data_IF_546529205512
#
_entry.id   IF_546529205512
#
_cell.length_a   1.000
_cell.length_b   1.000
_cell.length_c   1.000
_cell.angle_alpha   90.00
_cell.angle_beta   90.00
_cell.angle_gamma   90.00
#
_symmetry.space_group_name_H-M   'P 1'
#
loop_
_entity.id
_entity.type
_entity.pdbx_description
1 polymer ?
#
# COMPACT_ATOMS: atom_id res chain seq x y z
N UNK A 1 28.96 28.20 23.99
CA UNK A 1 27.78 29.86 24.23
C UNK A 1 26.83 29.05 24.69
N UNK A 2 26.56 28.70 25.86
CA UNK A 2 24.52 28.03 25.98
C UNK A 2 23.93 28.79 26.23
N UNK A 3 23.23 29.36 25.68
CA UNK A 3 22.12 30.51 26.06
C UNK A 3 21.00 29.40 26.95
N UNK A 4 21.17 29.71 28.15
CA UNK A 4 20.28 29.45 28.88
C UNK A 4 18.84 30.65 29.23
N UNK A 5 17.88 29.87 28.25
CA UNK A 5 16.85 30.82 27.95
C UNK A 5 15.51 30.15 29.41
N UNK A 6 15.66 30.62 30.54
CA UNK A 6 14.91 30.58 31.87
C UNK A 6 13.74 31.12 31.64
N UNK A 7 12.89 30.84 31.04
CA UNK A 7 11.59 31.06 30.61
C UNK A 7 10.36 30.32 30.51
N UNK A 8 9.99 29.45 31.61
CA UNK A 8 8.88 28.57 31.62
C UNK A 8 7.62 28.88 30.42
N UNK A 9 7.46 29.94 29.85
CA UNK A 9 6.77 30.25 28.57
C UNK A 9 6.95 29.56 27.33
N UNK A 10 8.38 29.31 27.03
CA UNK A 10 9.62 29.41 26.34
C UNK A 10 8.80 27.94 25.80
N UNK A 11 9.56 27.22 26.51
CA UNK A 11 9.48 25.63 27.14
C UNK A 11 7.97 25.43 26.62
N UNK A 12 6.96 26.07 27.13
CA UNK A 12 5.68 25.43 26.76
C UNK A 12 5.44 25.85 25.38
N UNK A 13 5.73 26.68 25.05
CA UNK A 13 5.43 27.16 23.57
C UNK A 13 6.10 25.93 22.57
N UNK A 14 7.34 25.72 23.06
CA UNK A 14 7.73 25.25 21.88
C UNK A 14 7.23 23.72 22.22
N UNK A 15 6.78 23.12 23.57
CA UNK A 15 6.19 21.99 23.77
C UNK A 15 4.50 21.91 22.77
N UNK A 16 4.21 23.08 22.89
CA UNK A 16 2.88 23.19 22.21
C UNK A 16 2.70 22.77 20.93
N UNK A 17 4.07 23.38 19.81
CA UNK A 17 3.72 23.62 18.50
C UNK A 17 5.34 22.13 17.78
N UNK A 18 5.22 21.52 19.17
CA UNK A 18 6.44 20.47 18.95
C UNK A 18 5.73 19.40 17.53
N UNK A 19 4.43 19.25 17.94
CA UNK A 19 3.63 18.14 16.90
C UNK A 19 3.46 19.28 15.73
N UNK A 20 3.28 20.31 15.38
CA UNK A 20 3.07 21.08 14.19
C UNK A 20 4.61 21.25 13.47
N UNK A 21 5.31 21.50 14.30
CA UNK A 21 7.06 21.45 13.45
C UNK A 21 7.24 20.19 13.23
N UNK A 22 7.23 18.79 13.74
CA UNK A 22 7.47 17.90 13.47
C UNK A 22 6.53 17.31 11.75
N UNK A 23 5.45 17.84 12.46
CA UNK A 23 4.39 17.64 10.91
C UNK A 23 5.05 18.03 9.65
N UNK A 24 5.24 19.57 10.11
CA UNK A 24 5.96 20.50 8.72
C UNK A 24 7.45 19.52 8.12
N UNK A 25 7.92 19.40 9.22
CA UNK A 25 9.52 19.01 8.85
C UNK A 25 9.31 17.45 8.14
N UNK A 26 8.40 16.47 8.53
CA UNK A 26 8.17 15.52 7.86
C UNK A 26 7.50 15.99 6.19
N UNK A 27 6.75 16.69 6.00
CA UNK A 27 5.81 17.37 4.81
C UNK A 27 7.15 18.14 3.62
N UNK A 28 7.79 18.87 4.49
CA UNK A 28 8.58 19.47 3.84
C UNK A 28 10.03 18.46 3.81
N UNK A 29 10.52 17.37 4.42
CA UNK A 29 11.29 16.34 3.99
C UNK A 29 10.59 15.49 2.46
N UNK A 30 9.43 15.10 2.51
CA UNK A 30 8.73 14.76 1.73
C UNK A 30 8.92 15.23 0.44
N UNK A 31 8.12 16.36 0.32
CA UNK A 31 8.97 17.68 -0.39
C UNK A 31 9.86 17.39 -1.37
N UNK A 32 10.98 18.01 -0.27
CA UNK A 32 12.74 17.58 -0.72
C UNK A 32 12.66 16.53 -0.98
N UNK A 33 12.12 14.94 -0.59
CA UNK A 33 12.65 13.57 -1.46
C UNK A 33 12.00 13.89 -2.89
N UNK A 34 10.82 14.17 -2.91
CA UNK A 34 10.24 14.50 -4.39
C UNK A 34 10.73 15.17 -5.19
N UNK A 35 11.98 16.71 -4.87
CA UNK A 35 12.88 17.05 -5.63
C UNK A 35 13.45 16.68 -6.06
N UNK A 36 14.59 16.09 -5.51
CA UNK A 36 15.69 15.14 -5.67
C UNK A 36 15.35 14.31 -6.57
N UNK A 37 13.94 13.40 -6.29
CA UNK A 37 13.84 11.95 -6.99
C UNK A 37 13.97 12.62 -8.71
N UNK A 38 12.83 13.82 -8.72
CA UNK A 38 12.51 14.29 -9.97
C UNK A 38 14.24 15.35 -10.79
N UNK A 39 14.69 15.74 -9.82
CA UNK A 39 16.20 16.05 -10.69
C UNK A 39 16.93 14.91 -10.85
N UNK A 40 17.12 14.39 -10.04
CA UNK A 40 17.81 12.85 -10.62
C UNK A 40 17.19 12.15 -11.91
N UNK A 41 15.79 11.95 -12.13
CA UNK A 41 15.10 10.72 -13.43
C UNK A 41 15.26 11.95 -14.57
N UNK A 42 15.20 13.52 -14.56
CA UNK A 42 14.95 14.37 -15.52
C UNK A 42 16.95 14.09 -15.95
N UNK A 43 17.76 13.94 -15.30
CA UNK A 43 19.28 13.87 -15.33
C UNK A 43 19.88 12.91 -16.23
N UNK A 44 18.97 11.60 -15.72
CA UNK A 44 18.92 10.10 -16.50
C UNK A 44 18.72 10.08 -17.49
N UNK A 45 17.37 10.43 -17.73
CA UNK A 45 16.14 10.22 -18.57
C UNK A 45 16.15 11.36 -19.78
N UNK A 46 16.14 12.75 -19.77
CA UNK A 46 16.31 13.46 -20.37
C UNK A 46 17.33 13.58 -22.05
N UNK A 47 18.67 12.97 -21.99
CA UNK A 47 19.36 12.40 -22.75
C UNK A 47 19.11 11.18 -23.58
N UNK A 48 18.60 10.28 -23.28
CA UNK A 48 18.00 9.08 -23.94
C UNK A 48 16.56 9.67 -24.51
N UNK A 49 15.50 10.28 -24.06
CA UNK A 49 15.01 11.10 -24.45
C UNK A 49 15.36 12.09 -25.95
N UNK A 50 16.18 12.63 -25.54
CA UNK A 50 16.61 13.36 -27.00
C UNK A 50 17.09 12.76 -28.06
N UNK A 51 17.74 12.02 -27.74
CA UNK A 51 18.71 10.90 -28.83
C UNK A 51 17.45 10.19 -29.46
N UNK A 52 16.39 9.27 -28.81
CA UNK A 52 15.11 8.82 -29.57
C UNK A 52 14.43 9.81 -30.18
N UNK A 53 13.99 10.72 -29.73
CA UNK A 53 13.73 12.09 -30.35
C UNK A 53 14.08 11.91 -31.64
N UNK A 54 15.27 12.30 -31.84
CA UNK A 54 16.26 12.43 -32.98
C UNK A 54 16.45 11.03 -33.72
N UNK A 55 16.63 9.79 -33.71
CA UNK A 55 16.55 9.07 -34.35
C UNK A 55 14.79 8.89 -34.94
N UNK A 56 13.71 8.78 -34.23
CA UNK A 56 12.78 9.02 -34.85
C UNK A 56 12.18 10.36 -36.02
N UNK A 57 12.73 11.34 -35.79
CA UNK A 57 13.05 12.14 -36.88
C UNK A 57 13.87 11.60 -37.75
N UNK A 58 14.84 10.96 -37.76
CA UNK A 58 15.74 10.88 -39.17
C UNK A 58 15.59 9.64 -39.87
N UNK A 59 14.52 8.50 -39.03
CA UNK A 59 13.78 7.13 -39.79
C UNK A 59 12.66 7.95 -40.09
N UNK A 60 11.64 8.56 -39.54
CA UNK A 60 10.57 9.43 -41.06
C UNK A 60 11.07 10.08 -42.10
N UNK A 61 12.11 10.46 -42.02
CA UNK A 61 12.72 11.52 -42.72
C UNK A 61 13.67 10.43 -44.11
N UNK A 62 14.04 9.67 -43.52
CA UNK A 62 14.72 8.53 -44.26
C UNK A 62 13.61 7.47 -44.83
N UNK A 63 12.33 7.19 -44.48
CA UNK A 63 11.26 7.18 -44.83
C UNK A 63 10.78 7.68 -45.99
N UNK A 64 10.70 8.74 -45.63
CA UNK A 64 9.90 9.68 -47.04
C UNK A 64 10.80 9.89 -48.04
N UNK A 65 12.16 9.93 -48.04
CA UNK A 65 13.47 10.16 -48.81
C UNK A 65 12.66 8.76 -49.77
N UNK A 66 13.15 7.85 -49.24
CA UNK A 66 13.27 6.60 -50.04
C UNK A 66 11.74 6.14 -50.63
N UNK A 67 10.78 6.75 -50.36
CA UNK A 67 9.31 6.33 -50.64
C UNK A 67 8.22 7.89 -51.07
N UNK A 68 8.78 8.55 -52.33
CA UNK A 68 7.92 9.46 -52.57
C UNK A 68 6.97 9.71 -53.11
N UNK A 69 6.06 8.27 -52.73
CA UNK A 69 4.83 8.33 -53.50
C UNK A 69 4.11 8.76 -52.00
N UNK A 70 4.76 8.99 -50.58
CA UNK A 70 3.70 9.23 -49.27
C UNK A 70 3.86 10.32 -48.96
N UNK A 71 3.05 11.21 -48.84
CA UNK A 71 3.07 12.52 -48.34
C UNK A 71 3.42 12.40 -46.83
N UNK A 72 3.95 13.39 -46.25
CA UNK A 72 4.00 13.53 -44.67
C UNK A 72 2.77 13.70 -43.74
N UNK A 73 2.02 14.36 -44.52
CA UNK A 73 0.37 14.29 -43.47
C UNK A 73 -0.29 12.68 -43.92
N UNK A 74 0.04 11.72 -44.87
CA UNK A 74 -0.44 10.50 -44.71
C UNK A 74 0.16 9.79 -43.83
N UNK A 75 1.57 9.62 -43.81
CA UNK A 75 2.56 9.13 -42.71
C UNK A 75 1.79 9.68 -41.54
N UNK A 76 2.00 10.86 -41.14
CA UNK A 76 1.80 10.85 -39.47
C UNK A 76 0.33 10.63 -39.49
N UNK A 77 -1.04 10.58 -40.47
CA UNK A 77 -2.51 9.80 -40.12
C UNK A 77 -1.74 8.48 -39.84
N UNK A 78 -1.32 7.52 -40.75
CA UNK A 78 -1.09 6.26 -40.62
C UNK A 78 -0.42 6.14 -38.95
N UNK A 79 0.24 6.30 -38.38
CA UNK A 79 1.43 6.72 -37.12
C UNK A 79 0.24 6.95 -36.17
N UNK A 80 -0.34 7.95 -36.23
CA UNK A 80 -1.64 8.91 -35.05
C UNK A 80 -2.73 7.30 -34.66
N UNK A 81 -3.15 7.07 -35.83
CA UNK A 81 -3.75 5.76 -35.97
C UNK A 81 -3.31 4.51 -35.59
N UNK A 82 -1.71 4.36 -35.69
CA UNK A 82 -1.04 3.14 -34.78
C UNK A 82 -1.03 3.12 -33.71
N UNK A 83 -0.72 4.48 -32.95
CA UNK A 83 -0.80 4.71 -32.25
C UNK A 83 -1.70 4.90 -31.41
N UNK A 84 -2.85 5.06 -31.90
CA UNK A 84 -4.03 5.32 -30.96
C UNK A 84 -4.74 3.62 -30.70
N UNK A 85 -4.21 2.81 -31.92
CA UNK A 85 -4.75 1.37 -31.80
C UNK A 85 -3.81 0.56 -30.76
N UNK A 86 -2.59 1.21 -30.68
CA UNK A 86 -1.83 0.46 -29.61
C UNK A 86 -2.22 0.93 -28.31
N UNK A 87 -2.24 2.27 -28.31
CA UNK A 87 -2.86 2.83 -26.46
C UNK A 87 -4.34 1.95 -26.16
N UNK A 88 -5.00 1.33 -27.08
CA UNK A 88 -5.90 1.09 -26.51
C UNK A 88 -5.72 -0.78 -26.71
N UNK A 89 -4.10 -1.49 -26.37
CA UNK A 89 -4.01 -2.36 -26.58
C UNK A 89 -4.03 -3.62 -27.93
N UNK A 90 -4.24 -2.87 -28.76
CA UNK A 90 -4.27 -3.67 -30.20
C UNK A 90 -3.17 -3.84 -31.00
N UNK A 91 -2.68 -4.73 -31.03
CA UNK A 91 -1.25 -5.30 -31.80
C UNK A 91 -0.97 -4.31 -32.98
N UNK A 92 -0.37 -3.67 -33.38
CA UNK A 92 -0.10 -2.73 -34.81
C UNK A 92 0.82 -3.66 -35.85
N UNK A 93 1.24 -4.43 -35.14
CA UNK A 93 2.95 -5.29 -35.17
C UNK A 93 2.37 -6.66 -35.80
N UNK A 94 2.28 -7.19 -36.75
CA UNK A 94 1.99 -8.75 -36.95
C UNK A 94 0.51 -9.12 -37.20
N UNK A 95 0.00 -10.59 -37.05
CA UNK A 95 -1.46 -10.85 -37.17
C UNK A 95 -1.73 -11.83 -35.82
N UNK A 96 -2.17 -10.26 -35.61
CA UNK A 96 -2.13 -10.77 -33.96
C UNK A 96 -3.66 -11.10 -33.65
N UNK A 97 -4.14 -12.74 -33.51
CA UNK A 97 -5.58 -12.97 -33.45
C UNK A 97 -5.78 -12.92 -31.73
N UNK A 98 -4.91 -12.95 -30.98
CA UNK A 98 -5.18 -12.89 -29.95
C UNK A 98 -5.87 -11.14 -29.04
N UNK A 99 -7.08 -12.00 -28.58
CA UNK A 99 -7.90 -11.03 -27.68
C UNK A 99 -7.79 -10.66 -26.48
N UNK A 100 -7.27 -9.12 -26.27
CA UNK A 100 -7.58 -8.55 -25.03
C UNK A 100 -8.27 -8.88 -24.07
N UNK A 101 -9.78 -8.83 -24.44
CA UNK A 101 -10.42 -9.34 -23.57
C UNK A 101 -11.36 -10.90 -23.19
N UNK A 102 -10.35 -11.75 -23.57
CA UNK A 102 -11.06 -13.22 -23.23
C UNK A 102 -11.29 -12.98 -21.82
N UNK A 103 -11.81 -14.04 -21.15
CA UNK A 103 -11.87 -14.03 -19.73
C UNK A 103 -11.03 -13.93 -19.34
N UNK A 104 -9.64 -14.85 -19.24
CA UNK A 104 -8.29 -14.49 -18.44
C UNK A 104 -7.50 -13.51 -18.11
N UNK A 105 -7.92 -12.53 -19.41
CA UNK A 105 -6.94 -11.43 -19.65
C UNK A 105 -7.95 -10.22 -18.76
N UNK A 106 -9.24 -10.64 -19.09
CA UNK A 106 -9.90 -9.62 -17.77
C UNK A 106 -9.82 -10.25 -16.35
N UNK A 107 -9.39 -10.76 -16.25
CA UNK A 107 -9.24 -11.26 -14.89
C UNK A 107 -8.04 -10.80 -14.64
N UNK A 108 -7.33 -10.69 -15.36
CA UNK A 108 -5.75 -10.57 -14.87
C UNK A 108 -5.53 -8.54 -14.85
N UNK A 109 -6.50 -8.17 -15.78
CA UNK A 109 -7.14 -6.50 -15.85
C UNK A 109 -7.54 -6.08 -14.21
N UNK A 110 -9.03 -7.09 -13.83
CA UNK A 110 -9.19 -6.77 -12.95
C UNK A 110 -8.44 -7.33 -11.55
N UNK A 111 -7.64 -7.61 -11.51
CA UNK A 111 -6.77 -7.91 -10.35
C UNK A 111 -5.72 -6.96 -10.12
N UNK A 112 -5.37 -6.10 -11.32
CA UNK A 112 -4.61 -5.17 -11.37
C UNK A 112 -5.26 -3.43 -11.08
N UNK A 113 -6.39 -3.66 -11.27
CA UNK A 113 -7.24 -2.42 -10.87
C UNK A 113 -7.99 -2.61 -9.72
N UNK A 114 -8.10 -3.74 -9.00
CA UNK A 114 -8.27 -3.79 -7.28
C UNK A 114 -7.74 -3.90 -6.76
N UNK A 115 -6.20 -4.06 -7.21
CA UNK A 115 -4.70 -4.30 -6.17
C UNK A 115 -4.12 -2.68 -6.53
N UNK A 116 -5.16 -1.91 -6.95
CA UNK A 116 -4.47 -0.53 -7.91
C UNK A 116 -3.05 -0.53 -8.61
N UNK A 117 -2.45 -1.27 -9.03
CA UNK A 117 -1.13 -1.69 -9.86
C UNK A 117 -1.72 -0.75 -10.78
N UNK A 118 -2.64 -1.02 -12.05
CA UNK A 118 -2.98 -0.40 -12.84
C UNK A 118 -1.85 -0.06 -14.29
N UNK A 119 -1.45 -0.92 -14.95
CA UNK A 119 -0.34 -1.27 -15.72
C UNK A 119 -1.01 -0.11 -17.09
N UNK A 120 -2.37 0.11 -17.48
CA UNK A 120 -2.51 0.65 -18.61
C UNK A 120 -1.99 0.27 -20.05
N UNK A 121 -1.48 -0.72 -20.00
CA UNK A 121 -1.61 -1.40 -21.38
C UNK A 121 -3.29 -1.93 -21.88
N UNK A 122 -3.91 -2.12 -21.31
CA UNK A 122 -5.44 -2.47 -21.45
C UNK A 122 -6.57 -1.93 -21.11
N UNK A 123 -7.18 -1.16 -21.61
CA UNK A 123 -7.95 -0.05 -20.70
C UNK A 123 -9.08 -0.04 -21.47
N UNK A 124 -10.60 -0.49 -20.63
CA UNK A 124 -11.80 0.10 -21.12
C UNK A 124 -11.94 0.81 -22.54
N UNK A 125 -12.38 0.48 -23.61
CA UNK A 125 -12.54 1.65 -24.51
C UNK A 125 -14.25 2.09 -24.62
N UNK A 126 -15.10 0.70 -24.58
CA UNK A 126 -16.74 1.90 -24.44
C UNK A 126 -16.78 2.64 -23.35
N UNK A 127 -18.01 3.31 -23.54
CA UNK A 127 -18.12 3.86 -22.49
C UNK A 127 -18.93 2.91 -21.30
N UNK A 128 -19.64 2.15 -21.29
CA UNK A 128 -20.44 1.69 -20.70
C UNK A 128 -19.08 0.94 -19.53
N UNK A 129 -17.71 -0.08 -20.51
CA UNK A 129 -16.95 -0.22 -20.04
C UNK A 129 -16.20 0.46 -18.56
N UNK A 130 -16.31 2.24 -19.35
CA UNK A 130 -15.26 3.27 -18.53
C UNK A 130 -16.52 3.11 -17.14
N UNK A 131 -17.64 3.38 -17.06
CA UNK A 131 -19.03 3.39 -16.29
C UNK A 131 -18.71 2.08 -14.93
N UNK A 132 -18.73 1.18 -15.84
CA UNK A 132 -19.00 -0.11 -14.91
C UNK A 132 -17.14 -0.58 -14.40
N UNK A 133 -16.48 0.14 -15.04
CA UNK A 133 -14.52 0.28 -14.07
C UNK A 133 -14.85 0.97 -12.99
N UNK A 134 -15.27 2.08 -12.88
CA UNK A 134 -15.61 3.39 -11.82
C UNK A 134 -16.29 2.96 -10.39
N UNK A 135 -17.71 2.67 -11.03
CA UNK A 135 -18.40 1.63 -9.97
C UNK A 135 -17.95 0.19 -9.33
N UNK A 136 -17.51 -1.03 -10.25
CA UNK A 136 -16.77 -1.79 -9.89
C UNK A 136 -15.48 -1.49 -9.10
N UNK A 137 -14.89 -0.80 -9.24
CA UNK A 137 -13.31 0.05 -8.11
C UNK A 137 -13.73 0.54 -7.03
N UNK A 138 -15.13 1.34 -6.96
CA UNK A 138 -15.46 2.36 -6.07
C UNK A 138 -15.78 1.27 -4.45
N UNK A 139 -16.33 0.14 -5.34
CA UNK A 139 -16.82 -1.00 -4.22
C UNK A 139 -15.74 -2.01 -4.10
N UNK A 140 -14.78 -2.64 -5.32
CA UNK A 140 -13.58 -3.57 -5.32
C UNK A 140 -12.63 -2.89 -4.55
N UNK A 141 -11.99 -1.91 -4.62
CA UNK A 141 -10.84 -1.27 -3.70
C UNK A 141 -10.84 -1.56 -2.02
N UNK A 142 -11.74 -0.59 -1.24
CA UNK A 142 -12.17 -0.92 0.02
C UNK A 142 -11.80 -2.78 -0.23
N UNK A 143 -12.94 -3.63 -0.72
CA UNK A 143 -13.21 -4.81 -0.19
C UNK A 143 -11.93 -5.56 -0.51
N UNK A 144 -11.08 -5.37 -1.62
CA UNK A 144 -9.76 -6.07 -1.68
C UNK A 144 -8.30 -5.24 0.00
N UNK A 145 -8.50 -3.67 -0.14
CA UNK A 145 -7.80 -3.42 0.49
C UNK A 145 -8.29 -4.42 2.39
N UNK A 146 -9.10 -4.73 2.83
CA UNK A 146 -10.16 -5.52 4.18
C UNK A 146 -9.57 -6.69 3.74
N UNK A 147 -9.92 -7.28 2.90
CA UNK A 147 -9.36 -8.47 2.82
C UNK A 147 -7.78 -8.66 2.60
N UNK A 148 -7.16 -8.04 2.03
CA UNK A 148 -5.15 -8.31 2.18
C UNK A 148 -4.99 -7.73 3.28
N UNK A 149 -5.58 -6.82 4.18
CA UNK A 149 -5.57 -7.09 5.43
C UNK A 149 -5.65 -7.30 6.52
N UNK A 150 -6.79 -8.22 5.82
CA UNK A 150 -7.09 -9.63 7.06
C UNK A 150 -6.35 -10.93 6.87
N UNK A 151 -5.62 -11.24 5.42
CA UNK A 151 -5.12 -12.21 5.07
C UNK A 151 -3.16 -11.80 5.19
N UNK A 152 -2.69 -10.61 5.07
CA UNK A 152 -1.59 -10.10 5.89
C UNK A 152 -1.14 -10.41 7.52
N UNK A 153 -2.19 -9.97 8.47
CA UNK A 153 -2.08 -10.25 9.33
C UNK A 153 -2.40 -11.65 9.99
N UNK A 154 -3.34 -12.70 9.13
CA UNK A 154 -2.88 -13.76 9.58
C UNK A 154 -1.69 -14.72 9.49
N UNK A 155 -1.23 -14.26 8.29
CA UNK A 155 0.05 -15.00 8.31
C UNK A 155 0.93 -13.66 8.65
N UNK A 156 1.15 -12.99 9.13
CA UNK A 156 1.91 -11.98 9.89
C UNK A 156 2.33 -12.66 11.58
N UNK A 157 0.73 -12.96 12.14
CA UNK A 157 0.88 -13.94 13.21
C UNK A 157 1.72 -14.86 13.65
N UNK A 158 1.91 -15.98 11.95
CA UNK A 158 2.10 -16.98 11.94
C UNK A 158 3.89 -17.04 11.54
N UNK A 159 4.04 -16.21 10.45
CA UNK A 159 5.63 -16.28 10.27
C UNK A 159 6.69 -15.41 11.04
N UNK A 160 5.78 -13.85 11.66
CA UNK A 160 6.51 -13.31 12.34
C UNK A 160 6.27 -13.49 13.72
N UNK A 161 5.27 -13.38 14.57
CA UNK A 161 4.71 -13.18 15.73
C UNK A 161 5.47 -14.32 16.47
N UNK A 162 4.72 -15.71 15.98
CA UNK A 162 5.39 -16.43 16.29
C UNK A 162 6.21 -17.27 16.94
N UNK A 163 7.76 -16.92 15.57
CA UNK A 163 9.28 -17.41 15.54
C UNK A 163 9.69 -16.25 16.85
N UNK A 164 9.36 -14.72 16.02
CA UNK A 164 9.78 -14.08 17.75
C UNK A 164 9.93 -14.36 18.55
N UNK A 165 8.47 -14.59 19.17
CA UNK A 165 8.06 -14.69 20.77
C UNK A 165 9.05 -16.50 20.81
N UNK A 166 9.04 -17.42 20.10
CA UNK A 166 9.47 -18.51 20.18
C UNK A 166 11.29 -18.70 20.44
N UNK A 167 11.96 -17.70 19.91
CA UNK A 167 13.35 -17.51 19.70
C UNK A 167 13.80 -16.23 21.33
N UNK A 168 12.66 -15.37 21.12
CA UNK A 168 12.96 -14.50 22.57
C UNK A 168 13.03 -15.44 24.01
N UNK A 169 11.66 -16.30 23.70
CA UNK A 169 12.12 -17.62 25.33
C UNK A 169 13.30 -18.21 24.94
N UNK A 170 14.01 -18.79 24.19
CA UNK A 170 14.97 -19.76 23.94
C UNK A 170 16.38 -18.95 24.18
N UNK A 171 16.37 -17.85 23.17
CA UNK A 171 17.79 -16.92 23.55
C UNK A 171 17.65 -15.69 24.53
N UNK A 172 18.45 -15.55 24.94
CA UNK A 172 18.42 -14.28 26.03
C UNK A 172 18.40 -13.38 25.20
N UNK A 173 18.26 -12.71 24.11
CA UNK A 173 18.48 -11.33 23.36
C UNK A 173 17.66 -10.58 23.53
N UNK A 174 17.79 -9.28 23.36
CA UNK A 174 16.55 -8.19 23.47
C UNK A 174 15.53 -8.39 22.31
N UNK A 175 14.05 -8.18 22.73
CA UNK A 175 13.48 -8.34 21.84
C UNK A 175 12.99 -7.33 20.59
N UNK A 176 14.60 -6.39 20.83
CA UNK A 176 13.99 -5.08 19.35
C UNK A 176 15.29 -5.87 18.47
N UNK A 177 16.34 -6.38 19.36
CA UNK A 177 17.33 -6.88 18.40
C UNK A 177 16.70 -8.25 17.57
N UNK A 178 15.96 -9.12 18.01
CA UNK A 178 15.22 -10.27 17.29
C UNK A 178 14.35 -10.16 16.80
N UNK A 179 13.42 -8.97 16.82
CA UNK A 179 12.20 -8.63 15.83
C UNK A 179 13.34 -7.84 14.68
N UNK A 180 14.62 -7.22 14.92
CA UNK A 180 14.99 -6.53 13.73
C UNK A 180 15.65 -7.73 12.43
N UNK A 181 16.66 -8.28 13.34
CA UNK A 181 16.91 -9.75 12.65
C UNK A 181 16.34 -10.76 12.17
N UNK A 182 14.72 -11.39 12.57
CA UNK A 182 13.96 -11.74 11.93
C UNK A 182 13.11 -10.86 10.61
N UNK A 183 12.98 -9.28 10.75
CA UNK A 183 12.33 -8.53 9.67
C UNK A 183 13.10 -9.11 8.68
N UNK A 184 14.89 -8.78 8.59
CA UNK A 184 15.54 -8.74 7.54
C UNK A 184 16.27 -9.99 7.25
N UNK A 185 15.72 -10.86 8.13
CA UNK A 185 16.01 -12.36 7.29
C UNK A 185 14.77 -12.47 6.23
N UNK A 186 13.39 -12.35 6.82
CA UNK A 186 12.43 -12.18 6.21
C UNK A 186 12.21 -11.53 4.62
N UNK A 187 12.51 -9.96 4.85
CA UNK A 187 13.28 -9.25 3.83
C UNK A 187 14.22 -10.22 2.68
N UNK A 188 14.79 -10.70 3.11
CA UNK A 188 15.73 -11.35 2.11
C UNK A 188 15.67 -12.48 1.51
N UNK A 189 14.54 -13.42 2.08
CA UNK A 189 14.45 -14.41 2.12
C UNK A 189 12.59 -14.23 0.59
N UNK A 190 12.14 -13.13 1.32
CA UNK A 190 10.57 -12.75 0.28
C UNK A 190 11.22 -12.18 -0.69
N UNK A 191 12.53 -11.68 -1.09
CA UNK A 191 13.18 -11.02 -2.27
C UNK A 191 13.32 -11.70 -3.37
N UNK A 192 14.41 -13.13 -2.13
CA UNK A 192 14.72 -14.01 -3.20
C UNK A 192 13.57 -14.79 -3.97
N UNK A 193 12.67 -15.00 -2.75
CA UNK A 193 12.11 -16.31 -3.70
C UNK A 193 10.54 -15.01 -4.70
N UNK A 194 10.82 -13.67 -4.32
CA UNK A 194 9.27 -13.30 -5.13
C UNK A 194 10.31 -12.28 -6.48
N UNK A 195 11.06 -11.66 -6.04
CA UNK A 195 12.10 -10.54 -7.25
C UNK A 195 13.29 -11.77 -7.85
N UNK A 196 14.03 -12.56 -7.03
CA UNK A 196 15.53 -12.79 -7.81
C UNK A 196 15.19 -13.99 -8.71
N UNK A 197 14.00 -15.27 -7.44
CA UNK A 197 13.63 -16.17 -8.83
C UNK A 197 12.54 -16.03 -9.66
N UNK A 198 11.78 -15.48 -9.66
CA UNK A 198 11.07 -14.87 -11.05
C UNK A 198 11.07 -14.11 -11.56
N UNK A 199 12.64 -13.20 -11.88
CA UNK A 199 13.22 -12.85 -12.69
C UNK A 199 14.07 -13.70 -13.64
N UNK A 200 14.57 -14.69 -13.06
CA UNK A 200 14.68 -15.82 -13.77
C UNK A 200 14.25 -16.69 -14.60
N UNK A 201 12.76 -16.72 -14.03
CA UNK A 201 12.15 -17.31 -14.85
C UNK A 201 11.75 -16.32 -15.97
N UNK A 202 11.38 -15.21 -15.99
CA UNK A 202 11.00 -14.13 -17.09
C UNK A 202 12.10 -14.33 -17.90
N UNK A 203 13.36 -14.02 -17.27
CA UNK A 203 14.72 -14.03 -18.37
C UNK A 203 14.71 -15.21 -19.75
N UNK A 204 13.89 -16.72 -19.17
CA UNK A 204 13.63 -17.49 -19.95
C UNK A 204 12.38 -17.67 -20.52
N UNK A 205 11.35 -17.19 -20.26
CA UNK A 205 9.88 -17.09 -20.71
C UNK A 205 10.06 -15.80 -21.81
N UNK A 206 10.22 -14.78 -21.30
CA UNK A 206 10.22 -13.71 -22.09
C UNK A 206 11.43 -13.26 -22.96
N UNK A 207 11.56 -13.93 -24.14
CA UNK A 207 13.08 -13.76 -24.77
C UNK A 207 13.71 -12.88 -25.17
N UNK A 208 13.13 -11.11 -25.17
CA UNK A 208 13.07 -9.97 -25.20
C UNK A 208 13.94 -9.36 -24.36
N UNK A 209 13.93 -10.05 -22.76
CA UNK A 209 14.00 -9.55 -21.46
C UNK A 209 15.70 -9.96 -21.18
N UNK A 210 16.19 -8.65 -20.57
CA UNK A 210 17.36 -9.37 -20.00
C UNK A 210 16.86 -9.28 -18.12
N UNK A 211 17.76 -9.58 -17.40
CA UNK A 211 17.84 -10.16 -16.38
C UNK A 211 16.86 -8.39 -14.89
N UNK A 212 17.52 -7.58 -15.88
CA UNK A 212 17.64 -6.53 -15.35
C UNK A 212 15.97 -5.73 -15.29
N UNK A 213 15.90 -5.92 -16.52
CA UNK A 213 14.03 -5.97 -17.23
C UNK A 213 13.15 -6.79 -16.35
N UNK A 214 13.73 -7.88 -15.95
CA UNK A 214 12.81 -8.93 -15.21
C UNK A 214 12.81 -8.88 -13.84
N UNK A 215 13.75 -8.12 -13.80
CA UNK A 215 13.85 -8.22 -11.74
C UNK A 215 13.16 -6.31 -11.73
N UNK A 216 12.94 -5.77 -12.84
CA UNK A 216 12.23 -4.29 -12.68
C UNK A 216 11.14 -4.71 -12.19
N UNK A 217 10.47 -5.32 -13.72
CA UNK A 217 8.91 -6.12 -13.71
C UNK A 217 8.84 -6.52 -12.56
N UNK A 218 9.23 -7.66 -12.12
CA UNK A 218 8.75 -8.15 -10.71
C UNK A 218 8.89 -6.73 -9.45
N UNK A 219 9.97 -6.19 -9.48
CA UNK A 219 9.66 -4.98 -8.38
C UNK A 219 8.34 -4.14 -8.46
N UNK A 220 8.81 -3.40 -9.53
CA UNK A 220 7.47 -2.57 -9.96
C UNK A 220 5.66 -3.12 -9.80
N UNK A 221 5.76 -4.46 -10.26
CA UNK A 221 4.16 -5.15 -10.28
C UNK A 221 4.53 -5.37 -8.09
N UNK A 222 5.11 -5.81 -8.08
CA UNK A 222 4.98 -6.35 -6.65
C UNK A 222 4.61 -4.92 -5.68
N UNK A 223 5.03 -3.88 -6.07
CA UNK A 223 5.54 -3.00 -4.65
C UNK A 223 3.92 -2.25 -5.38
N UNK A 224 3.33 -2.71 -6.11
CA UNK A 224 2.33 -2.11 -7.15
C UNK A 224 2.43 -0.59 -7.48
N UNK A 225 3.09 -0.29 -8.55
CA UNK A 225 3.39 0.89 -8.52
C UNK A 225 3.29 0.66 -10.19
N UNK A 226 3.17 -0.51 -10.99
CA UNK A 226 2.61 -0.82 -12.04
C UNK A 226 3.17 0.32 -13.39
N UNK A 227 4.11 0.78 -13.63
CA UNK A 227 4.40 1.33 -14.81
C UNK A 227 3.67 1.41 -15.99
N UNK A 228 3.80 -0.53 -16.48
CA UNK A 228 3.61 -0.78 -17.81
C UNK A 228 4.11 -1.08 -18.68
N UNK A 229 5.01 -0.51 -18.53
CA UNK A 229 6.71 -0.92 -20.06
C UNK A 229 6.72 -2.34 -20.34
N UNK A 230 6.63 -3.02 -19.43
CA UNK A 230 7.05 -5.01 -19.39
C UNK A 230 6.14 -5.23 -18.59
N UNK A 231 5.11 -5.59 -19.28
CA UNK A 231 4.10 -6.57 -19.29
C UNK A 231 4.16 -7.60 -19.92
N UNK A 232 4.39 -9.46 -18.73
CA UNK A 232 4.45 -10.31 -20.00
C UNK A 232 3.16 -11.17 -20.82
N UNK A 233 3.88 -11.50 -21.50
CA UNK A 233 2.85 -12.13 -22.65
C UNK A 233 2.29 -11.17 -23.54
N UNK A 234 2.86 -9.91 -23.66
CA UNK A 234 2.80 -8.64 -25.02
C UNK A 234 3.82 -8.23 -25.64
N UNK A 235 5.21 -9.51 -25.46
CA UNK A 235 6.16 -9.24 -26.72
C UNK A 235 5.63 -9.82 -27.76
N UNK A 236 6.33 -9.04 -28.78
CA UNK A 236 6.36 -9.10 -29.84
C UNK A 236 6.79 -10.27 -31.00
N UNK A 237 7.68 -11.31 -29.73
CA UNK A 237 8.41 -12.22 -30.07
C UNK A 237 7.14 -13.92 -30.67
N UNK A 238 7.74 -13.80 -31.67
CA UNK A 238 6.16 -14.98 -32.76
C UNK A 238 6.22 -16.47 -32.37
N UNK A 239 7.20 -16.43 -31.05
CA UNK A 239 6.53 -17.96 -30.57
C UNK A 239 6.04 -17.86 -29.36
N UNK A 240 4.37 -17.57 -29.42
CA UNK A 240 3.17 -17.96 -28.52
C UNK A 240 3.84 -19.42 -27.83
N UNK A 241 3.52 -18.99 -26.72
CA UNK A 241 3.73 -19.98 -25.69
C UNK A 241 2.50 -20.64 -25.83
N UNK A 242 2.64 -22.14 -25.94
CA UNK A 242 2.04 -23.06 -26.00
C UNK A 242 0.36 -23.31 -25.26
N UNK A 243 0.10 -22.66 -24.42
CA UNK A 243 -0.66 -22.30 -23.05
C UNK A 243 -0.63 -20.53 -23.21
N UNK A 244 -1.17 -19.41 -23.61
CA UNK A 244 -1.30 -18.27 -22.91
C UNK A 244 -1.65 -17.66 -22.35
N UNK A 245 -3.57 -18.82 -22.22
CA UNK A 245 -4.53 -18.55 -20.77
C UNK A 245 -3.78 -18.93 -19.47
N UNK A 246 -3.10 -20.33 -19.86
CA UNK A 246 -2.40 -20.79 -18.05
C UNK A 246 -1.17 -19.65 -17.99
N UNK A 247 -0.32 -19.19 -19.05
CA UNK A 247 0.35 -18.28 -18.02
C UNK A 247 0.31 -16.97 -18.12
N UNK A 248 -0.92 -16.62 -18.71
CA UNK A 248 -1.50 -15.49 -18.02
C UNK A 248 -2.39 -15.50 -16.13
N UNK A 249 -2.96 -16.61 -16.30
CA UNK A 249 -3.22 -17.00 -14.82
C UNK A 249 -1.65 -17.19 -13.96
N UNK A 250 -1.05 -17.88 -14.27
CA UNK A 250 -0.06 -18.54 -13.36
C UNK A 250 0.66 -17.07 -13.19
N UNK A 251 1.34 -15.69 -14.00
CA UNK A 251 1.47 -14.36 -13.54
C UNK A 251 0.30 -13.66 -12.62
N UNK A 252 -0.98 -13.95 -13.00
CA UNK A 252 -2.01 -13.02 -12.13
C UNK A 252 -2.09 -13.65 -10.77
N UNK A 253 -1.57 -15.02 -10.29
CA UNK A 253 -1.43 -15.52 -9.10
C UNK A 253 -0.19 -15.21 -8.19
N UNK A 254 0.70 -15.46 -9.45
CA UNK A 254 2.02 -14.92 -8.73
C UNK A 254 1.88 -13.76 -8.15
N UNK A 255 1.25 -12.41 -8.87
CA UNK A 255 1.39 -11.39 -8.51
C UNK A 255 0.46 -10.93 -7.67
N UNK A 256 -0.50 -11.99 -7.20
CA UNK A 256 -1.45 -11.59 -5.64
C UNK A 256 -0.70 -12.25 -4.47
N UNK A 257 -0.05 -13.21 -4.61
CA UNK A 257 0.41 -13.89 -3.55
C UNK A 257 1.49 -13.28 -3.47
N UNK A 258 3.07 -12.39 -4.38
CA UNK A 258 3.86 -11.80 -4.02
C UNK A 258 3.60 -10.30 -3.81
N UNK A 259 2.11 -9.47 -3.88
CA UNK A 259 1.92 -8.27 -2.99
C UNK A 259 1.32 -8.82 -1.61
N UNK A 260 0.70 -9.93 -1.35
CA UNK A 260 0.52 -10.13 0.15
C UNK A 260 2.03 -10.44 1.11
N UNK A 261 2.83 -11.36 0.29
CA UNK A 261 4.00 -11.13 0.93
C UNK A 261 4.95 -10.23 1.41
N UNK A 262 5.32 -8.98 0.17
CA UNK A 262 5.83 -7.68 0.56
C UNK A 262 4.50 -6.75 1.21
N UNK A 263 3.74 -7.24 1.38
CA UNK A 263 2.86 -6.26 2.40
C UNK A 263 3.07 -6.72 3.80
N UNK A 264 3.28 -8.05 3.76
CA UNK A 264 3.58 -8.84 5.10
C UNK A 264 5.41 -8.64 5.32
N UNK A 265 6.06 -8.06 4.46
CA UNK A 265 7.30 -7.39 5.19
C UNK A 265 7.46 -6.11 5.22
N UNK A 266 6.82 -5.30 5.13
CA UNK A 266 6.43 -4.26 5.31
C UNK A 266 5.81 -4.17 6.27
N UNK A 267 4.72 -4.94 6.98
CA UNK A 267 3.75 -4.32 8.17
C UNK A 267 5.04 -4.72 9.25
N UNK A 268 6.07 -6.28 8.94
CA UNK A 268 6.99 -6.69 9.82
C UNK A 268 7.76 -5.25 9.95
N UNK A 269 8.59 -4.63 8.96
CA UNK A 269 9.09 -3.35 9.31
C UNK A 269 8.40 -3.11 10.26
N UNK A 270 7.37 -1.98 9.71
CA UNK A 270 6.26 -1.23 10.38
C UNK A 270 6.41 -1.54 12.07
N UNK A 271 6.11 -2.49 12.03
CA UNK A 271 5.80 -2.91 13.55
C UNK A 271 7.31 -3.13 14.26
N UNK A 272 8.71 -2.71 13.54
CA UNK A 272 9.72 -2.50 14.54
C UNK A 272 9.99 -1.74 15.88
N UNK A 273 10.53 -1.85 17.04
CA UNK A 273 10.02 -0.77 17.92
C UNK A 273 10.41 0.65 17.83
N UNK A 274 11.99 0.87 16.44
CA UNK A 274 11.86 2.49 16.48
C UNK A 274 10.89 2.80 15.40
N UNK A 275 10.14 2.01 14.66
CA UNK A 275 9.34 2.55 13.93
C UNK A 275 7.73 2.84 14.66
N UNK A 276 7.89 2.31 15.87
CA UNK A 276 6.50 2.12 16.35
C UNK A 276 7.34 3.55 17.26
N UNK A 277 8.35 3.49 17.76
CA UNK A 277 8.26 4.85 18.45
C UNK A 277 8.54 6.01 17.86
N UNK A 278 9.22 6.15 16.43
CA UNK A 278 8.76 7.43 15.02
C UNK A 278 7.31 7.35 15.29
N UNK A 279 6.64 6.58 14.39
CA UNK A 279 5.11 6.81 15.02
C UNK A 279 4.54 7.43 15.87
N UNK A 280 5.14 6.84 17.10
CA UNK A 280 4.09 7.61 18.24
C UNK A 280 4.79 8.88 18.31
N UNK A 281 5.50 9.46 18.15
CA UNK A 281 6.27 10.96 18.06
C UNK A 281 5.42 11.90 17.32
N UNK A 282 4.20 10.84 16.46
CA UNK A 282 2.92 12.02 15.64
C UNK A 282 1.89 11.87 15.76
N UNK A 283 1.50 10.41 17.02
CA UNK A 283 0.13 10.58 17.49
C UNK A 283 -0.02 10.71 18.92
N UNK A 284 1.18 11.02 19.61
CA UNK A 284 1.58 11.00 21.58
C UNK A 284 0.15 12.50 22.01
N UNK A 285 0.18 13.56 20.71
CA UNK A 285 -0.21 15.00 21.34
C UNK A 285 -1.65 14.61 21.03
N UNK A 286 -2.18 13.80 20.04
CA UNK A 286 -3.74 13.72 20.07
C UNK A 286 -4.49 12.87 21.62
N UNK A 287 -3.61 12.16 21.97
CA UNK A 287 -4.17 10.93 23.14
C UNK A 287 -3.83 12.00 24.44
N UNK A 288 -3.08 12.59 24.53
CA UNK A 288 -2.70 13.76 25.59
C UNK A 288 -4.15 14.55 26.10
N UNK A 289 -4.15 15.18 24.88
CA UNK A 289 -4.80 16.29 24.53
C UNK A 289 -6.43 15.55 24.81
N UNK A 290 -7.16 14.64 24.35
CA UNK A 290 -8.06 13.67 24.51
C UNK A 290 -8.49 13.19 25.78
N UNK A 291 -6.82 12.81 26.71
CA UNK A 291 -7.15 12.35 28.15
C UNK A 291 -7.10 13.57 29.21
N UNK A 292 -6.88 14.73 28.90
CA UNK A 292 -6.52 16.22 29.43
C UNK A 292 -8.37 16.57 29.54
N UNK A 293 -8.87 16.15 28.00
CA UNK A 293 -10.30 16.81 27.95
C UNK A 293 -11.42 16.02 28.63
N UNK A 294 -11.02 14.28 28.86
CA UNK A 294 -11.49 13.60 29.65
C UNK A 294 -11.44 13.64 30.94
N UNK A 295 -10.13 13.94 31.30
CA UNK A 295 -10.05 14.14 32.73
C UNK A 295 -10.60 15.47 33.35
N UNK A 296 -10.92 16.46 32.78
CA UNK A 296 -11.81 17.90 32.31
C UNK A 296 -13.13 17.91 32.86
N UNK A 297 -13.71 16.99 32.06
CA UNK A 297 -14.81 16.30 31.85
C UNK A 297 -14.89 15.72 33.63
N UNK A 298 -14.90 14.41 33.86
CA UNK A 298 -14.94 13.82 35.07
C UNK A 298 -14.24 14.84 35.73
N UNK A 299 -14.23 15.69 36.02
CA UNK A 299 -13.20 16.42 37.06
C UNK A 299 -14.38 17.68 37.48
N UNK A 300 -15.13 18.14 36.63
CA UNK A 300 -16.50 19.13 35.87
C UNK A 300 -17.69 18.21 36.42
N UNK A 301 -17.61 16.74 36.16
CA UNK A 301 -18.65 15.53 36.67
C UNK A 301 -18.69 15.62 38.61
N UNK A 302 -17.71 15.68 38.96
CA UNK A 302 -17.26 15.23 40.55
C UNK A 302 -17.40 16.14 40.93
N UNK A 303 -17.91 18.00 40.85
CA UNK A 303 -18.41 19.05 40.79
C UNK A 303 -19.87 18.90 41.41
N UNK A 304 -20.68 18.29 40.38
CA UNK A 304 -21.78 17.96 40.86
C UNK A 304 -22.84 16.77 41.36
N UNK A 305 -21.84 15.97 41.97
CA UNK A 305 -21.91 14.99 42.73
C UNK A 305 -21.99 15.57 44.35
N UNK A 306 -23.12 15.20 45.30
CA UNK A 306 -22.81 16.32 46.67
C UNK A 306 -22.12 15.27 47.50
N UNK A 307 -21.23 15.87 48.35
CA UNK A 307 -20.33 15.09 49.05
C UNK A 307 -21.11 13.86 49.59
N UNK A 308 -20.34 12.66 50.01
CA UNK A 308 -21.16 11.21 50.95
C UNK A 308 -21.28 12.01 52.40
N UNK A 309 -20.74 12.98 52.70
CA UNK A 309 -21.50 13.85 53.62
C UNK A 309 -23.01 14.45 53.80
N UNK A 310 -23.25 15.06 52.70
CA UNK A 310 -24.83 15.67 52.60
C UNK A 310 -25.49 13.95 52.13
N UNK A 311 -24.73 13.59 51.31
CA UNK A 311 -26.02 11.93 50.96
C UNK A 311 -26.45 11.45 52.64
N UNK A 312 -25.43 11.25 53.51
CA UNK A 312 -26.04 10.84 54.89
C UNK A 312 -26.71 11.68 55.61
N UNK A 313 -26.78 13.08 55.34
CA UNK A 313 -27.64 13.98 55.59
C UNK A 313 -29.10 13.79 55.50
N UNK A 314 -29.29 13.56 54.08
CA UNK A 314 -30.71 13.24 53.21
C UNK A 314 -31.04 11.67 53.76
N UNK A 315 -30.37 10.25 53.80
CA UNK A 315 -30.73 9.26 54.22
C UNK A 315 -30.79 9.30 56.08
N UNK A 316 -30.36 10.62 56.66
CA UNK A 316 -30.29 10.73 58.08
C UNK A 316 -32.13 11.31 58.33
N UNK A 317 -32.68 11.97 57.46
CA UNK A 317 -34.13 12.96 57.47
C UNK A 317 -35.07 12.13 56.86
N UNK A 318 -34.62 11.04 55.96
CA UNK A 318 -36.26 10.17 55.40
C UNK A 318 -36.21 9.01 56.43
N UNK A 319 -35.63 8.94 57.62
CA UNK A 319 -35.78 7.71 58.82
C UNK A 319 -36.46 8.01 59.44
N UNK A 320 -36.91 9.43 59.65
CA UNK A 320 -37.98 9.71 60.59
C UNK A 320 -39.37 9.81 60.46
N UNK A 321 -39.89 9.43 59.28
CA UNK A 321 -41.39 9.73 58.79
C UNK A 321 -41.62 8.04 58.19
N UNK A 322 -42.10 7.48 58.28
CA UNK A 322 -42.84 6.38 58.17
C UNK A 322 -42.43 4.95 58.86
N UNK A 323 -43.55 4.21 59.68
CA UNK A 323 -43.51 3.25 60.32
C UNK A 323 -44.13 1.88 59.26
N UNK A 324 -43.67 1.17 58.46
CA UNK A 324 -44.46 0.11 57.88
C UNK A 324 -43.51 -0.91 58.00
N UNK A 325 -44.01 -1.98 58.39
CA UNK A 325 -43.80 -3.20 58.46
C UNK A 325 -42.79 -4.04 57.51
N UNK A 326 -42.02 -4.75 58.30
CA UNK A 326 -41.18 -5.80 57.61
C UNK A 326 -41.98 -6.73 57.54
N UNK A 327 -42.50 -7.70 55.87
CA UNK A 327 -42.35 -9.21 55.69
C UNK A 327 -40.83 -9.73 55.68
N UNK A 328 -40.78 -10.80 55.96
CA UNK A 328 -39.98 -11.74 56.25
C UNK A 328 -40.32 -12.82 54.66
N UNK A 329 -39.15 -12.95 54.19
CA UNK A 329 -39.54 -13.97 53.05
C UNK A 329 -38.00 -15.23 53.32
N UNK A 330 -38.38 -15.87 53.74
CA UNK A 330 -37.65 -17.32 54.03
C UNK A 330 -36.88 -17.57 53.33
N UNK A 331 -35.86 -18.48 53.03
CA UNK A 331 -35.02 -19.25 52.58
C UNK A 331 -36.23 -20.56 51.97
N UNK A 332 -35.77 -21.03 50.69
CA UNK A 332 -36.11 -22.38 49.89
C UNK A 332 -34.06 -22.59 49.42
N UNK A 333 -34.01 -23.17 50.30
CA UNK A 333 -32.45 -24.67 49.82
C UNK A 333 -33.45 -25.55 48.64
N UNK A 334 -33.37 -25.79 47.41
CA UNK A 334 -33.87 -26.90 46.73
C UNK A 334 -32.58 -27.68 45.64
N UNK A 335 -32.33 -28.21 46.13
CA UNK A 335 -31.87 -29.54 45.42
C UNK A 335 -32.10 -30.09 44.42
N UNK A 336 -31.39 -31.05 43.42
CA UNK A 336 -31.79 -31.77 42.71
C UNK A 336 -32.62 -32.00 41.28
N UNK A 337 -31.91 -32.52 40.41
CA UNK A 337 -31.10 -33.53 39.88
C UNK A 337 -30.53 -33.07 38.64
#
# INVERSE_FOLDING_TARGET
MVLSCSNGRCVRFVDRHQSALNFALLVFGYIFYLIIGAGIFSAIELPYEQELRQELKEAKQDFLSNNTCVSHARLDELLARALEASNYGVSVLGNDTNRNWDFVSSLFFTSTVLTTTGYGHSVPLSDEGKAFCIFYSLFGIPVTLFFLTVVVQRIMAVVSQRPVSYFHRRWAMSKSKLAAIHATCLAIIVALLFLVIPAWIFVSLEKDWDFLESLYFCFISLTTIGLGDYVPGQTHSKEANQHPHLYRLAITIYLLLGLVFVLVVLETCCELPQMKHFRQRFYQEKVRELDSETTNIISSDQLIIPSVSEQAAYLQWDSKSTPYTAVSASNVNGKLQ
#
